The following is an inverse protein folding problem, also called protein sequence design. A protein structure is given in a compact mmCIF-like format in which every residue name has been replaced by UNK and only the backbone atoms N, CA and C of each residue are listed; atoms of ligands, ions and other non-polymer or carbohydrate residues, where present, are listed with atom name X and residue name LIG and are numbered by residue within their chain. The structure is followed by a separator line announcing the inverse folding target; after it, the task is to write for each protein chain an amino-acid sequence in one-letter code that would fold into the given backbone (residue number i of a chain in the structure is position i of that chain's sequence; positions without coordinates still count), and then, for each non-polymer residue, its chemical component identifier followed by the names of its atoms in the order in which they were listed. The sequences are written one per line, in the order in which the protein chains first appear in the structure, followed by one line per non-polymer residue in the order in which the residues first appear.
data_IF_604696914420
#
_entry.id   IF_604696914420
#
_cell.length_a   1.000
_cell.length_b   1.000
_cell.length_c   1.000
_cell.angle_alpha   90.00
_cell.angle_beta   90.00
_cell.angle_gamma   90.00
#
_symmetry.space_group_name_H-M   'P 1'
#
loop_
_entity.id
_entity.type
_entity.pdbx_description
1 polymer ?
#
# COMPACT_ATOMS: atom_id res chain seq x y z
N UNK A 1 -38.90 5.36 5.33
CA UNK A 1 -37.35 5.99 6.31
C UNK A 1 -36.21 4.45 6.16
N UNK A 2 -37.68 2.90 6.47
CA UNK A 2 -36.76 2.00 6.03
C UNK A 2 -35.95 1.92 4.75
N UNK A 3 -36.16 2.74 3.60
CA UNK A 3 -35.38 2.73 2.31
C UNK A 3 -34.28 3.26 2.17
N UNK A 4 -33.88 4.25 3.04
CA UNK A 4 -33.05 5.23 3.73
C UNK A 4 -32.29 4.57 4.56
N UNK A 5 -32.27 3.80 5.03
CA UNK A 5 -31.57 2.59 6.30
C UNK A 5 -31.04 1.52 5.08
N UNK A 6 -31.64 0.86 4.28
CA UNK A 6 -31.22 0.02 3.95
C UNK A 6 -30.07 0.42 3.00
N UNK A 7 -30.15 1.40 1.93
CA UNK A 7 -29.55 2.32 1.26
C UNK A 7 -28.25 2.60 1.52
N UNK A 8 -27.87 3.31 2.90
CA UNK A 8 -26.95 3.06 3.90
C UNK A 8 -26.01 1.96 4.15
N UNK A 9 -26.72 0.91 4.47
CA UNK A 9 -26.21 -0.38 4.58
C UNK A 9 -25.72 -0.79 3.40
N UNK A 10 -26.22 -0.73 2.41
CA UNK A 10 -25.94 -1.72 1.24
C UNK A 10 -24.54 -0.91 0.71
N UNK A 11 -25.20 0.71 0.98
CA UNK A 11 -23.67 1.63 0.23
C UNK A 11 -22.26 1.29 1.00
N UNK A 12 -22.46 1.44 2.32
CA UNK A 12 -21.28 0.96 3.69
C UNK A 12 -20.77 -0.65 3.24
N UNK A 13 -21.69 -1.71 2.55
CA UNK A 13 -21.15 -2.79 2.29
C UNK A 13 -20.18 -3.01 1.30
N UNK A 14 -20.88 -2.29 0.27
CA UNK A 14 -19.95 -1.90 -1.31
C UNK A 14 -18.57 -1.10 -1.12
N UNK A 15 -18.58 -0.40 -0.47
CA UNK A 15 -17.71 0.78 0.06
C UNK A 15 -16.43 -0.53 1.10
N UNK A 16 -16.74 -1.15 1.78
CA UNK A 16 -16.08 -2.32 2.23
C UNK A 16 -15.33 -3.05 1.61
N UNK A 17 -16.32 -3.55 0.52
CA UNK A 17 -16.02 -4.72 -0.27
C UNK A 17 -14.93 -4.30 -1.34
N UNK A 18 -15.15 -2.76 -2.32
CA UNK A 18 -13.97 -2.47 -2.75
C UNK A 18 -12.84 -2.50 -2.33
N UNK A 19 -12.79 -1.75 -0.80
CA UNK A 19 -11.76 -1.61 -0.64
C UNK A 19 -10.64 -2.45 0.40
N UNK A 20 -11.39 -4.34 0.34
CA UNK A 20 -10.89 -5.09 0.65
C UNK A 20 -9.83 -5.85 -0.68
N UNK A 21 -11.24 -5.78 -1.50
CA UNK A 21 -10.35 -6.13 -2.98
C UNK A 21 -9.14 -5.15 -3.35
N UNK A 22 -9.02 -4.05 -3.77
CA UNK A 22 -8.13 -3.02 -3.59
C UNK A 22 -6.97 -3.52 -2.67
N UNK A 23 -7.11 -3.54 -1.62
CA UNK A 23 -6.32 -3.89 -0.48
C UNK A 23 -5.29 -4.85 -1.41
N UNK A 24 -5.76 -6.21 -1.48
CA UNK A 24 -5.52 -7.29 -2.08
C UNK A 24 -4.68 -7.32 -3.30
N UNK A 25 -5.37 -7.04 -4.03
CA UNK A 25 -4.77 -5.67 -5.45
C UNK A 25 -3.59 -5.68 -5.83
N UNK A 26 -3.29 -4.29 -4.48
CA UNK A 26 -2.53 -3.33 -4.57
C UNK A 26 -1.01 -3.99 -4.23
N UNK A 27 -1.53 -5.43 -2.81
CA UNK A 27 -0.25 -6.14 -2.25
C UNK A 27 0.21 -6.97 -3.14
N UNK A 28 -0.54 -7.93 -4.46
CA UNK A 28 0.11 -8.24 -5.35
C UNK A 28 0.38 -7.52 -6.13
N UNK A 29 0.50 -6.19 -6.59
CA UNK A 29 0.94 -5.73 -7.37
C UNK A 29 2.24 -5.05 -7.24
N UNK A 30 2.83 -4.71 -5.73
CA UNK A 30 3.76 -4.10 -4.73
C UNK A 30 4.78 -5.05 -5.11
N UNK A 31 4.70 -6.21 -4.76
CA UNK A 31 5.83 -7.46 -4.74
C UNK A 31 6.40 -7.60 -6.05
N UNK A 32 5.71 -8.29 -7.26
CA UNK A 32 6.05 -7.42 -8.90
C UNK A 32 7.17 -6.38 -8.75
N UNK A 33 6.30 -5.26 -8.07
CA UNK A 33 7.33 -3.83 -8.37
C UNK A 33 8.52 -3.51 -7.51
N UNK A 34 8.07 -4.23 -6.38
CA UNK A 34 9.81 -4.46 -5.23
C UNK A 34 10.70 -5.59 -5.86
N UNK A 35 10.01 -6.50 -6.65
CA UNK A 35 11.29 -7.45 -7.32
C UNK A 35 11.93 -6.95 -8.22
N UNK A 36 11.34 -6.36 -9.27
CA UNK A 36 12.00 -5.69 -10.03
C UNK A 36 12.72 -4.51 -9.83
N UNK A 37 12.46 -3.68 -8.58
CA UNK A 37 13.38 -2.84 -8.70
C UNK A 37 14.96 -3.69 -7.65
N UNK A 38 14.30 -4.67 -6.87
CA UNK A 38 15.57 -5.58 -6.27
C UNK A 38 16.63 -6.16 -7.59
N UNK A 39 15.88 -6.40 -8.43
CA UNK A 39 16.62 -7.14 -10.01
C UNK A 39 17.54 -6.41 -10.54
N UNK A 40 16.92 -4.74 -11.03
CA UNK A 40 17.59 -4.01 -11.46
C UNK A 40 18.35 -2.78 -10.79
N UNK A 41 18.69 -3.65 -9.19
CA UNK A 41 19.05 -2.39 -8.20
C UNK A 41 18.75 -0.98 -8.15
N UNK A 42 17.87 -0.57 -8.96
CA UNK A 42 17.83 0.53 -9.34
C UNK A 42 16.34 0.72 -9.28
N UNK A 43 15.74 1.75 -8.63
CA UNK A 43 14.17 2.48 -8.90
C UNK A 43 13.99 3.44 -9.51
N UNK A 44 14.86 3.70 -10.60
CA UNK A 44 14.67 4.78 -11.16
C UNK A 44 13.65 4.68 -12.27
N UNK A 45 12.26 5.42 -12.02
CA UNK A 45 11.43 5.79 -12.53
C UNK A 45 10.44 5.05 -11.20
N UNK A 46 10.49 5.25 -10.39
CA UNK A 46 9.80 5.41 -8.99
C UNK A 46 9.39 6.48 -8.69
N UNK A 47 8.46 7.60 -8.64
CA UNK A 47 8.17 8.61 -7.64
C UNK A 47 8.54 8.78 -6.43
N UNK A 48 9.17 9.33 -5.64
CA UNK A 48 9.48 9.64 -4.24
C UNK A 48 8.00 9.82 -3.81
N UNK A 49 7.64 10.85 -4.13
CA UNK A 49 6.00 11.42 -3.44
C UNK A 49 4.57 9.82 -3.43
N UNK A 50 4.98 9.04 -4.93
CA UNK A 50 4.00 8.25 -4.92
C UNK A 50 4.87 7.21 -3.38
N UNK A 51 6.11 6.95 -3.47
CA UNK A 51 6.21 6.16 -2.30
C UNK A 51 5.75 6.65 -0.87
N UNK A 52 6.03 8.19 -0.67
CA UNK A 52 5.56 8.64 0.46
C UNK A 52 3.94 8.73 1.08
N UNK A 53 3.70 8.75 -0.29
CA UNK A 53 1.81 8.87 -0.34
C UNK A 53 1.39 7.41 0.20
N UNK A 54 2.08 6.23 -0.94
CA UNK A 54 1.80 4.76 -0.32
C UNK A 54 2.02 4.47 1.34
N UNK A 55 3.09 4.77 1.41
CA UNK A 55 3.27 4.86 3.76
C UNK A 55 2.14 5.70 4.52
N UNK A 56 1.50 6.57 3.77
CA UNK A 56 0.82 7.32 4.39
C UNK A 56 -0.57 6.60 4.07
N UNK A 57 -0.39 6.13 3.32
CA UNK A 57 -2.21 5.38 2.85
C UNK A 57 -2.28 3.94 3.34
N UNK A 58 -1.16 3.33 3.64
CA UNK A 58 -1.26 1.80 4.28
C UNK A 58 -0.99 2.22 6.11
N UNK A 59 -0.72 3.17 6.42
CA UNK A 59 -0.80 3.88 8.05
C UNK A 59 -2.10 4.05 8.50
N UNK A 60 -3.14 5.44 7.39
CA UNK A 60 -4.24 5.67 7.72
C UNK A 60 -5.55 4.42 7.32
N UNK A 61 -4.71 3.16 6.76
CA UNK A 61 -5.80 1.65 6.46
C UNK A 61 -5.79 1.09 7.72
N UNK A 62 -4.27 0.20 7.65
CA UNK A 62 -4.35 -0.13 9.47
C UNK A 62 -4.75 0.65 10.67
N UNK A 63 -4.77 1.65 10.40
CA UNK A 63 -6.02 2.68 12.05
C UNK A 63 -7.08 2.52 11.56
N UNK A 64 -7.66 2.01 10.45
CA UNK A 64 -9.17 2.05 9.98
C UNK A 64 -9.69 0.70 9.77
N UNK A 65 -8.97 -0.13 9.75
CA UNK A 65 -9.01 -1.80 10.06
C UNK A 65 -9.07 -1.94 11.85
N UNK A 66 -7.95 -1.36 12.21
CA UNK A 66 -7.86 -2.07 13.98
C UNK A 66 -9.24 -0.95 14.43
N UNK A 67 -9.37 -0.10 13.68
CA UNK A 67 -10.66 0.70 14.52
C UNK A 67 -11.83 0.19 14.46
N UNK A 68 -12.04 -0.81 13.20
CA UNK A 68 -13.11 -1.26 12.65
C UNK A 68 -13.47 -2.67 13.67
N UNK A 69 -12.09 -3.41 13.05
CA UNK A 69 -12.81 -4.83 13.09
C UNK A 69 -11.53 -5.20 14.27
N UNK A 70 -10.74 -4.66 14.33
CA UNK A 70 -9.56 -5.08 15.76
C UNK A 70 -8.53 -5.69 14.85
N UNK A 71 -7.71 -6.36 15.44
CA UNK A 71 -7.08 -7.70 14.77
C UNK A 71 -7.14 -8.60 14.14
N UNK A 72 -6.88 -8.11 12.90
CA UNK A 72 -7.12 -9.23 11.86
C UNK A 72 -5.89 -9.93 10.91
N UNK A 73 -5.52 -11.06 11.25
CA UNK A 73 -4.39 -11.95 11.17
C UNK A 73 -4.05 -11.66 9.85
N UNK A 74 -5.20 -11.94 8.57
CA UNK A 74 -4.57 -12.36 7.19
C UNK A 74 -4.72 -10.35 6.45
N UNK A 75 -5.27 -10.10 7.30
CA UNK A 75 -4.79 -8.16 6.80
C UNK A 75 -3.72 -7.93 7.25
N UNK A 76 -3.46 -7.95 8.54
CA UNK A 76 -1.67 -7.57 8.72
C UNK A 76 -0.55 -8.45 7.87
N UNK A 77 -1.09 -9.47 7.71
CA UNK A 77 0.28 -10.15 6.73
C UNK A 77 -0.15 -9.12 5.17
N UNK A 78 -0.85 -9.03 5.00
CA UNK A 78 -1.13 -7.97 3.47
C UNK A 78 -0.57 -6.91 3.94
N UNK A 79 -0.47 -6.26 5.12
CA UNK A 79 0.42 -5.16 5.20
C UNK A 79 1.87 -5.16 5.47
N UNK A 80 1.78 -6.20 6.05
CA UNK A 80 3.49 -6.34 6.10
C UNK A 80 4.27 -6.68 4.99
N UNK A 81 3.67 -7.47 3.87
CA UNK A 81 4.32 -8.03 2.25
C UNK A 81 4.36 -6.07 1.69
N UNK A 82 3.28 -5.13 1.93
CA UNK A 82 3.26 -3.83 1.50
C UNK A 82 4.53 -3.20 2.33
N UNK A 83 4.62 -3.51 3.18
CA UNK A 83 5.72 -2.67 3.77
C UNK A 83 7.24 -3.32 3.60
N UNK A 84 7.47 -4.34 3.32
CA UNK A 84 8.41 -4.90 2.84
C UNK A 84 8.37 -4.26 1.19
N UNK A 85 7.60 -4.20 0.95
CA UNK A 85 7.67 -3.96 -0.93
C UNK A 85 7.84 -2.42 -0.91
N UNK A 86 7.39 -1.12 0.03
CA UNK A 86 8.42 0.11 0.13
C UNK A 86 9.63 0.33 1.13
N UNK A 87 9.92 -0.46 1.74
CA UNK A 87 10.79 -0.62 2.02
C UNK A 87 12.27 -1.40 0.92
N UNK A 88 12.39 -1.53 0.79
CA UNK A 88 12.93 -2.35 -0.53
C UNK A 88 12.54 -1.61 -1.62
N UNK A 89 12.15 -0.77 -2.48
CA UNK A 89 11.80 0.16 -2.67
C UNK A 89 12.96 1.60 -2.63
N UNK A 90 11.92 1.99 -1.57
CA UNK A 90 12.43 3.39 -0.62
C UNK A 90 14.37 2.94 -0.56
N UNK A 91 15.00 1.76 -0.11
CA UNK A 91 16.32 1.54 0.21
C UNK A 91 16.95 1.60 -1.13
N UNK A 92 16.26 1.13 -2.38
CA UNK A 92 17.19 1.20 -3.80
C UNK A 92 16.64 2.76 -4.04
N UNK A 93 15.70 3.49 -4.02
CA UNK A 93 15.58 4.98 -4.21
C UNK A 93 16.73 5.88 -3.77
N UNK A 94 16.84 5.59 -2.47
CA UNK A 94 17.43 5.94 -1.72
C UNK A 94 19.29 5.88 -2.31
N UNK A 95 19.43 4.72 -2.33
CA UNK A 95 20.87 4.49 -3.43
C UNK A 95 21.14 5.09 -4.73
N UNK A 96 20.13 5.25 -5.52
CA UNK A 96 19.93 5.59 -6.68
C UNK A 96 20.45 6.95 -6.48
N UNK A 97 19.45 8.09 -5.74
CA UNK A 97 19.79 9.49 -5.78
C UNK A 97 21.27 9.77 -4.64
N UNK A 98 21.93 9.05 -4.41
CA UNK A 98 23.37 8.64 -4.18
C UNK A 98 24.06 8.57 -5.24
N UNK A 99 23.88 7.93 -5.76
CA UNK A 99 24.85 7.31 -7.67
C UNK A 99 24.54 8.90 -8.65
N UNK A 100 23.30 9.65 -8.36
CA UNK A 100 23.20 10.58 -9.00
C UNK A 100 23.63 11.85 -8.41
N UNK A 101 23.93 12.01 -7.04
CA UNK A 101 24.57 13.29 -7.06
C UNK A 101 26.31 13.35 -6.87
N UNK A 102 27.08 11.60 -7.15
CA UNK A 102 27.92 11.30 -7.10
C UNK A 102 28.79 11.95 -8.18
N UNK A 103 27.96 11.78 -9.56
CA UNK A 103 28.29 11.95 -10.50
C UNK A 103 28.13 13.46 -11.37
N UNK A 104 27.73 14.46 -10.38
CA UNK A 104 27.83 15.63 -10.53
C UNK A 104 28.82 16.09 -9.73
#
# INVERSE_FOLDING_TARGET
MADNIKRYYTGSIMADLIGWIGSVAFAVCGFPQAWECFKSKSAKGISPVFVGLWLTGEVCYVISVLMKFGWVTWMMFNYLANLVSIAVIGYYMVKDKKTVTRNH
#
